data_IF_277805695073
#
_entry.id   IF_277805695073
#
_cell.length_a   1.000
_cell.length_b   1.000
_cell.length_c   1.000
_cell.angle_alpha   90.00
_cell.angle_beta   90.00
_cell.angle_gamma   90.00
#
_symmetry.space_group_name_H-M   'P 1'
#
loop_
_entity.id
_entity.type
_entity.pdbx_description
1 polymer ?
2 non-polymer ?
3 non-polymer ?
4 non-polymer ?
5 non-polymer ?
6 non-polymer ?
7 water ?
#
# COMPACT_ATOMS: atom_id res chain seq x y z
N UNK A 8 0.61 -3.99 29.36
CA UNK A 8 1.61 -4.90 28.86
C UNK A 8 2.71 -4.17 28.09
N UNK A 9 3.76 -4.90 27.75
CA UNK A 9 4.82 -4.33 26.94
C UNK A 9 4.29 -3.88 25.58
N UNK A 10 3.46 -4.73 24.95
CA UNK A 10 2.96 -4.36 23.62
C UNK A 10 2.03 -3.17 23.69
N UNK A 11 1.22 -3.10 24.73
CA UNK A 11 0.37 -1.93 24.88
C UNK A 11 1.20 -0.66 25.03
N UNK A 12 2.30 -0.73 25.78
CA UNK A 12 3.17 0.43 25.91
C UNK A 12 3.81 0.81 24.59
N UNK A 13 4.19 -0.20 23.76
CA UNK A 13 4.69 0.09 22.42
C UNK A 13 3.63 0.84 21.63
N UNK A 14 2.37 0.33 21.65
CA UNK A 14 1.31 0.97 20.88
C UNK A 14 1.10 2.40 21.34
N UNK A 15 1.20 2.64 22.66
CA UNK A 15 1.07 4.00 23.14
C UNK A 15 2.11 4.94 22.53
N UNK A 16 3.37 4.50 22.45
CA UNK A 16 4.44 5.29 21.86
C UNK A 16 4.26 5.48 20.37
N UNK A 17 3.59 4.55 19.72
CA UNK A 17 3.36 4.68 18.27
C UNK A 17 2.18 5.57 17.93
N UNK A 18 1.40 5.98 18.89
CA UNK A 18 0.27 6.89 18.60
C UNK A 18 0.74 8.19 17.99
N UNK A 19 -0.12 8.74 17.11
CA UNK A 19 0.14 10.03 16.47
C UNK A 19 -0.36 11.15 17.36
N UNK A 20 0.47 12.17 17.50
CA UNK A 20 0.07 13.37 18.23
C UNK A 20 -1.03 14.10 17.48
N UNK A 21 -2.08 14.52 18.22
CA UNK A 21 -3.14 15.31 17.60
C UNK A 21 -2.62 16.61 17.03
N UNK A 22 -1.64 17.24 17.70
CA UNK A 22 -1.08 18.48 17.20
C UNK A 22 -0.32 18.26 15.89
N UNK A 23 0.47 17.18 15.83
CA UNK A 23 1.19 16.86 14.59
C UNK A 23 0.22 16.56 13.45
N UNK A 24 -0.89 15.86 13.75
CA UNK A 24 -1.92 15.60 12.75
C UNK A 24 -2.49 16.89 12.21
N UNK A 25 -2.85 17.81 13.11
CA UNK A 25 -3.48 19.05 12.66
C UNK A 25 -2.57 19.82 11.71
N UNK A 26 -1.30 19.96 12.08
CA UNK A 26 -0.33 20.67 11.26
C UNK A 26 -0.09 19.95 9.95
N UNK A 27 0.15 18.64 10.01
CA UNK A 27 0.51 17.91 8.80
C UNK A 27 -0.65 17.81 7.83
N UNK A 28 -1.87 17.59 8.33
CA UNK A 28 -3.02 17.49 7.42
C UNK A 28 -3.25 18.79 6.68
N UNK A 29 -3.11 19.90 7.39
CA UNK A 29 -3.29 21.19 6.76
C UNK A 29 -2.23 21.46 5.72
N UNK A 30 -0.97 21.09 6.01
CA UNK A 30 0.10 21.35 5.07
C UNK A 30 -0.05 20.47 3.83
N UNK A 31 -0.38 19.18 4.02
CA UNK A 31 -0.57 18.30 2.87
C UNK A 31 -1.72 18.78 2.00
N UNK A 32 -2.84 19.15 2.62
CA UNK A 32 -4.01 19.60 1.88
C UNK A 32 -3.68 20.78 1.00
N UNK A 33 -2.94 21.74 1.51
CA UNK A 33 -2.69 22.95 0.74
C UNK A 33 -1.89 22.66 -0.50
N UNK A 34 -0.87 21.79 -0.38
CA UNK A 34 -0.02 21.41 -1.51
C UNK A 34 -0.78 20.56 -2.50
N UNK A 35 -1.48 19.54 -2.02
CA UNK A 35 -2.21 18.64 -2.93
C UNK A 35 -3.29 19.41 -3.67
N UNK A 36 -4.08 20.20 -2.95
CA UNK A 36 -5.20 20.86 -3.62
C UNK A 36 -4.67 21.82 -4.66
N UNK A 37 -3.55 22.44 -4.35
CA UNK A 37 -2.93 23.37 -5.28
C UNK A 37 -2.44 22.65 -6.54
N UNK A 38 -1.80 21.49 -6.38
CA UNK A 38 -1.29 20.82 -7.57
C UNK A 38 -2.43 20.26 -8.39
N UNK A 39 -3.47 19.80 -7.73
CA UNK A 39 -4.67 19.34 -8.43
C UNK A 39 -5.20 20.43 -9.34
N UNK A 40 -5.45 21.61 -8.76
CA UNK A 40 -5.90 22.75 -9.54
C UNK A 40 -4.97 23.04 -10.71
N UNK A 41 -3.67 23.09 -10.45
CA UNK A 41 -2.73 23.45 -11.52
C UNK A 41 -2.62 22.39 -12.61
N UNK A 42 -2.70 21.10 -12.26
CA UNK A 42 -2.64 20.06 -13.28
C UNK A 42 -3.86 20.09 -14.18
N UNK A 43 -5.01 20.51 -13.65
CA UNK A 43 -6.23 20.63 -14.43
C UNK A 43 -6.11 21.70 -15.52
N UNK A 44 -5.07 22.55 -15.48
CA UNK A 44 -4.84 23.49 -16.56
C UNK A 44 -4.17 22.85 -17.77
N UNK A 45 -3.54 21.70 -17.57
CA UNK A 45 -2.87 21.02 -18.66
C UNK A 45 -3.87 20.19 -19.44
N UNK A 46 -3.78 20.24 -20.77
CA UNK A 46 -4.76 19.52 -21.56
C UNK A 46 -4.77 18.02 -21.24
N UNK A 47 -3.62 17.45 -20.89
CA UNK A 47 -3.58 15.99 -20.67
C UNK A 47 -4.17 15.58 -19.34
N UNK A 48 -4.01 16.42 -18.32
CA UNK A 48 -4.39 16.07 -16.95
C UNK A 48 -5.65 16.81 -16.48
N UNK A 49 -6.43 17.32 -17.45
CA UNK A 49 -7.68 18.03 -17.16
C UNK A 49 -8.53 17.31 -16.13
N UNK A 50 -8.67 16.00 -16.28
CA UNK A 50 -9.67 15.29 -15.52
C UNK A 50 -9.15 14.66 -14.24
N UNK A 51 -8.02 15.12 -13.69
CA UNK A 51 -7.47 14.44 -12.50
C UNK A 51 -8.38 14.64 -11.29
N UNK A 52 -8.45 13.61 -10.46
CA UNK A 52 -9.18 13.67 -9.21
C UNK A 52 -8.37 12.98 -8.15
N UNK A 53 -8.60 13.37 -6.91
CA UNK A 53 -7.83 12.91 -5.74
C UNK A 53 -8.42 11.63 -5.17
N UNK A 54 -7.52 10.67 -4.86
CA UNK A 54 -7.87 9.55 -4.01
C UNK A 54 -6.81 9.46 -2.93
N UNK A 55 -7.24 9.38 -1.68
CA UNK A 55 -6.31 9.33 -0.56
C UNK A 55 -6.11 7.87 -0.16
N UNK A 56 -4.84 7.46 0.01
CA UNK A 56 -4.55 6.01 0.14
C UNK A 56 -3.50 5.82 1.20
N UNK A 57 -3.18 4.55 1.48
CA UNK A 57 -2.03 4.32 2.35
C UNK A 57 -2.33 4.52 3.84
N UNK A 58 -1.26 4.38 4.63
CA UNK A 58 -1.47 4.14 6.06
C UNK A 58 -2.10 5.31 6.79
N UNK A 59 -1.82 6.57 6.38
CA UNK A 59 -2.43 7.68 7.10
C UNK A 59 -3.95 7.61 6.97
N UNK A 60 -4.45 7.39 5.75
CA UNK A 60 -5.90 7.36 5.55
C UNK A 60 -6.55 6.05 6.00
N UNK A 61 -5.74 5.05 6.31
CA UNK A 61 -6.18 3.79 6.93
C UNK A 61 -6.03 3.81 8.44
N UNK A 62 -5.55 4.91 8.99
CA UNK A 62 -5.34 5.07 10.45
C UNK A 62 -4.43 4.00 11.00
N UNK A 63 -3.44 3.59 10.19
CA UNK A 63 -2.39 2.71 10.72
C UNK A 63 -1.00 3.32 10.54
N UNK A 64 -0.93 4.62 10.23
CA UNK A 64 0.38 5.28 10.25
C UNK A 64 0.88 5.28 11.70
N UNK A 65 2.20 5.01 11.89
CA UNK A 65 2.77 4.97 13.24
C UNK A 65 3.77 6.10 13.40
N UNK A 66 3.93 6.51 14.66
CA UNK A 66 4.99 7.36 15.24
C UNK A 66 4.80 8.85 14.91
N UNK A 67 4.71 9.18 13.62
CA UNK A 67 4.51 10.56 13.22
C UNK A 67 3.76 10.60 11.91
N UNK A 68 2.91 11.63 11.68
CA UNK A 68 2.20 11.79 10.39
C UNK A 68 3.11 12.48 9.40
N UNK A 69 4.18 11.77 9.03
CA UNK A 69 5.22 12.33 8.18
C UNK A 69 5.30 11.70 6.80
N UNK A 70 4.30 10.90 6.42
CA UNK A 70 4.31 10.31 5.08
C UNK A 70 2.90 9.99 4.65
N UNK A 71 2.51 10.60 3.54
CA UNK A 71 1.15 10.55 3.02
C UNK A 71 1.19 10.02 1.60
N UNK A 72 0.16 9.27 1.20
CA UNK A 72 0.07 8.68 -0.13
C UNK A 72 -1.22 9.08 -0.80
N UNK A 73 -1.12 9.64 -2.01
CA UNK A 73 -2.33 10.00 -2.72
C UNK A 73 -2.21 9.50 -4.16
N UNK A 74 -3.35 9.29 -4.80
CA UNK A 74 -3.40 9.01 -6.23
C UNK A 74 -4.08 10.20 -6.90
N UNK A 75 -3.55 10.61 -8.06
CA UNK A 75 -4.22 11.58 -8.94
C UNK A 75 -4.73 10.72 -10.07
N UNK A 76 -6.01 10.41 -10.08
CA UNK A 76 -6.54 9.45 -11.04
C UNK A 76 -7.22 10.16 -12.20
N UNK A 77 -7.15 9.53 -13.37
CA UNK A 77 -7.76 10.06 -14.60
C UNK A 77 -8.62 8.97 -15.16
N UNK A 78 -9.89 9.26 -15.41
CA UNK A 78 -10.72 8.26 -16.05
C UNK A 78 -10.38 8.19 -17.53
N UNK A 79 -9.99 7.01 -17.99
CA UNK A 79 -9.74 6.81 -19.40
C UNK A 79 -10.86 5.92 -19.91
N UNK A 80 -11.80 6.46 -20.66
CA UNK A 80 -12.88 5.63 -21.20
C UNK A 80 -12.35 4.76 -22.32
N UNK A 81 -13.00 3.62 -22.50
CA UNK A 81 -12.68 2.72 -23.61
C UNK A 81 -11.30 2.11 -23.43
N UNK A 82 -10.95 1.77 -22.18
CA UNK A 82 -9.66 1.16 -21.92
C UNK A 82 -9.66 -0.29 -22.41
N UNK A 83 -8.56 -0.68 -23.04
CA UNK A 83 -8.35 -2.06 -23.47
C UNK A 83 -7.00 -2.52 -22.94
N UNK A 84 -6.99 -3.56 -22.12
CA UNK A 84 -5.75 -4.02 -21.52
C UNK A 84 -5.24 -5.26 -22.24
N UNK A 85 -3.93 -5.42 -22.21
CA UNK A 85 -3.27 -6.64 -22.65
C UNK A 85 -2.30 -7.02 -21.56
N UNK A 86 -2.47 -8.21 -20.98
CA UNK A 86 -1.52 -8.64 -19.98
C UNK A 86 -0.13 -8.77 -20.59
N UNK A 87 0.88 -8.25 -19.87
CA UNK A 87 2.26 -8.38 -20.29
C UNK A 87 2.86 -9.69 -19.81
N UNK A 88 3.26 -10.55 -20.75
CA UNK A 88 4.15 -11.70 -20.50
C UNK A 88 3.75 -12.53 -19.28
N UNK A 89 2.49 -12.94 -19.23
CA UNK A 89 1.91 -13.71 -18.11
C UNK A 89 2.32 -13.17 -16.72
N UNK A 90 2.53 -11.86 -16.59
CA UNK A 90 2.98 -11.35 -15.29
C UNK A 90 1.82 -11.14 -14.30
N UNK A 91 0.56 -11.23 -14.76
CA UNK A 91 -0.65 -11.13 -13.97
C UNK A 91 -0.92 -9.73 -13.42
N UNK A 92 0.13 -8.99 -13.10
CA UNK A 92 -0.05 -7.66 -12.51
C UNK A 92 0.25 -6.52 -13.47
N UNK A 93 0.94 -6.76 -14.60
CA UNK A 93 1.38 -5.70 -15.50
C UNK A 93 0.70 -5.83 -16.84
N UNK A 94 0.38 -4.69 -17.44
CA UNK A 94 -0.49 -4.58 -18.58
C UNK A 94 -0.03 -3.49 -19.54
N UNK A 95 -0.26 -3.72 -20.82
CA UNK A 95 -0.32 -2.65 -21.80
C UNK A 95 -1.71 -2.06 -21.80
N UNK A 96 -1.78 -0.75 -22.01
CA UNK A 96 -3.02 -0.02 -22.19
C UNK A 96 -3.09 0.42 -23.64
N UNK A 97 -4.19 0.10 -24.30
CA UNK A 97 -4.44 0.58 -25.66
C UNK A 97 -5.86 1.15 -25.74
N UNK A 106 -5.62 14.92 -26.60
CA UNK A 106 -4.80 15.24 -25.45
C UNK A 106 -3.97 14.07 -24.91
N UNK A 107 -4.32 12.81 -25.22
CA UNK A 107 -3.47 11.69 -24.82
C UNK A 107 -2.56 11.17 -25.93
N UNK A 108 -2.70 11.68 -27.16
CA UNK A 108 -1.87 11.23 -28.27
C UNK A 108 -0.39 11.42 -28.00
N UNK A 109 -0.05 12.50 -27.29
CA UNK A 109 1.34 12.73 -26.91
C UNK A 109 1.94 11.54 -26.20
N UNK A 110 1.11 10.64 -25.64
CA UNK A 110 1.64 9.53 -24.87
C UNK A 110 1.65 8.22 -25.62
N UNK A 111 1.08 8.20 -26.83
CA UNK A 111 1.02 6.96 -27.58
C UNK A 111 2.39 6.64 -28.17
N UNK A 112 2.83 5.39 -28.00
CA UNK A 112 3.97 4.82 -28.72
C UNK A 112 3.34 3.72 -29.56
N UNK A 113 2.98 4.04 -30.78
CA UNK A 113 2.17 3.13 -31.57
C UNK A 113 0.72 3.27 -31.19
N UNK A 114 0.06 2.15 -30.89
CA UNK A 114 -1.28 2.18 -30.32
C UNK A 114 -1.28 1.94 -28.81
N UNK A 115 -0.12 1.80 -28.20
CA UNK A 115 -0.09 1.67 -26.74
C UNK A 115 0.05 3.05 -26.11
N UNK A 116 -0.64 3.24 -24.98
CA UNK A 116 -0.47 4.42 -24.15
C UNK A 116 0.70 4.17 -23.21
N UNK A 117 1.81 4.88 -23.42
CA UNK A 117 3.04 4.61 -22.71
C UNK A 117 2.99 5.08 -21.27
N UNK A 118 3.13 4.16 -20.32
CA UNK A 118 3.20 4.56 -18.92
C UNK A 118 4.36 5.53 -18.67
N UNK A 119 5.56 5.23 -19.20
CA UNK A 119 6.69 6.13 -18.92
C UNK A 119 6.48 7.51 -19.52
N UNK A 120 5.88 7.59 -20.72
CA UNK A 120 5.64 8.90 -21.30
C UNK A 120 4.67 9.73 -20.44
N UNK A 121 3.61 9.10 -19.95
CA UNK A 121 2.66 9.83 -19.11
C UNK A 121 3.29 10.24 -17.78
N UNK A 122 4.01 9.31 -17.15
CA UNK A 122 4.67 9.62 -15.90
C UNK A 122 5.67 10.75 -16.07
N UNK A 123 6.42 10.76 -17.18
CA UNK A 123 7.42 11.82 -17.32
C UNK A 123 6.78 13.20 -17.42
N UNK A 124 5.68 13.32 -18.16
CA UNK A 124 5.02 14.63 -18.27
C UNK A 124 4.39 15.02 -16.94
N UNK A 125 3.80 14.04 -16.24
CA UNK A 125 3.23 14.30 -14.93
C UNK A 125 4.28 14.85 -13.97
N UNK A 126 5.43 14.17 -13.88
CA UNK A 126 6.52 14.63 -13.06
C UNK A 126 6.99 16.02 -13.48
N UNK A 127 7.10 16.26 -14.79
CA UNK A 127 7.61 17.54 -15.28
C UNK A 127 6.69 18.70 -14.90
N UNK A 128 5.38 18.51 -15.03
CA UNK A 128 4.43 19.55 -14.63
C UNK A 128 4.50 19.78 -13.12
N UNK A 129 4.54 18.71 -12.31
CA UNK A 129 4.61 18.94 -10.87
C UNK A 129 5.87 19.69 -10.51
N UNK A 130 7.00 19.29 -11.12
CA UNK A 130 8.26 19.95 -10.80
C UNK A 130 8.18 21.42 -11.11
N UNK A 131 7.50 21.78 -12.19
CA UNK A 131 7.38 23.20 -12.54
C UNK A 131 6.44 23.92 -11.59
N UNK A 132 5.33 23.27 -11.19
CA UNK A 132 4.33 23.92 -10.33
C UNK A 132 4.87 24.12 -8.91
N UNK A 133 5.63 23.17 -8.39
CA UNK A 133 6.14 23.42 -7.04
C UNK A 133 7.22 24.48 -7.18
N UNK A 139 5.35 28.15 1.30
CA UNK A 139 5.52 26.73 1.61
C UNK A 139 6.81 26.21 1.02
N UNK A 140 7.65 25.59 1.82
CA UNK A 140 8.86 25.04 1.25
C UNK A 140 8.49 23.60 0.86
N UNK A 141 8.44 23.37 -0.45
CA UNK A 141 8.08 22.09 -1.05
C UNK A 141 9.14 21.78 -2.07
N UNK A 142 9.73 20.60 -1.97
CA UNK A 142 10.68 20.19 -2.97
C UNK A 142 10.26 18.84 -3.50
N UNK A 143 10.87 18.45 -4.63
CA UNK A 143 10.70 17.13 -5.22
C UNK A 143 11.88 16.23 -4.91
N UNK A 144 11.60 15.07 -4.33
CA UNK A 144 12.67 14.15 -4.02
C UNK A 144 13.20 13.51 -5.28
N UNK A 145 14.48 13.16 -5.24
CA UNK A 145 15.11 12.56 -6.39
C UNK A 145 14.37 11.32 -6.83
N UNK A 146 14.20 11.21 -8.14
CA UNK A 146 13.49 10.08 -8.74
C UNK A 146 14.05 8.77 -8.23
N UNK A 147 13.18 7.96 -7.62
CA UNK A 147 13.53 6.62 -7.20
C UNK A 147 13.10 5.65 -8.28
N UNK A 148 13.99 4.72 -8.63
CA UNK A 148 13.67 3.77 -9.67
C UNK A 148 12.62 2.77 -9.23
N UNK A 149 11.75 2.40 -10.15
CA UNK A 149 10.70 1.48 -9.82
C UNK A 149 9.39 2.13 -9.37
N UNK A 150 9.47 3.14 -8.51
CA UNK A 150 8.24 3.65 -7.88
C UNK A 150 7.34 4.29 -8.94
N UNK A 151 6.02 4.13 -8.82
CA UNK A 151 5.15 4.85 -9.76
C UNK A 151 4.89 6.29 -9.32
N UNK A 152 5.37 6.70 -8.15
CA UNK A 152 5.03 8.00 -7.58
C UNK A 152 6.01 9.11 -7.97
N UNK A 153 5.52 10.34 -7.88
CA UNK A 153 6.33 11.55 -7.79
C UNK A 153 6.30 11.95 -6.33
N UNK A 154 7.46 12.07 -5.68
CA UNK A 154 7.48 12.22 -4.23
C UNK A 154 7.96 13.61 -3.87
N UNK A 155 7.18 14.28 -3.02
CA UNK A 155 7.48 15.61 -2.50
C UNK A 155 7.87 15.55 -1.03
N UNK A 156 8.58 16.59 -0.59
CA UNK A 156 8.92 16.78 0.82
C UNK A 156 8.51 18.19 1.21
N UNK A 157 7.63 18.30 2.22
CA UNK A 157 7.05 19.57 2.66
C UNK A 157 7.70 19.95 3.99
N UNK A 158 8.19 21.18 4.06
CA UNK A 158 8.81 21.71 5.28
C UNK A 158 9.93 20.82 5.82
N UNK A 159 10.70 20.21 4.91
CA UNK A 159 11.80 19.29 5.20
C UNK A 159 11.39 18.04 5.99
N UNK A 160 10.09 17.84 6.26
CA UNK A 160 9.68 16.78 7.18
C UNK A 160 8.58 15.84 6.69
N UNK A 161 7.65 16.32 5.87
CA UNK A 161 6.49 15.51 5.47
C UNK A 161 6.67 15.02 4.04
N UNK A 162 6.74 13.70 3.85
CA UNK A 162 6.87 13.16 2.50
C UNK A 162 5.49 12.87 1.94
N UNK A 163 5.27 13.19 0.65
CA UNK A 163 4.00 12.91 -0.02
C UNK A 163 4.30 12.18 -1.32
N UNK A 164 3.77 10.98 -1.47
CA UNK A 164 3.83 10.21 -2.71
C UNK A 164 2.59 10.51 -3.52
N UNK A 165 2.77 11.04 -4.74
CA UNK A 165 1.65 11.36 -5.64
C UNK A 165 1.75 10.38 -6.80
N UNK A 166 0.80 9.46 -6.89
CA UNK A 166 0.83 8.44 -7.93
C UNK A 166 -0.25 8.73 -8.96
N UNK A 167 0.21 8.98 -10.19
CA UNK A 167 -0.69 9.04 -11.32
C UNK A 167 -1.38 7.70 -11.51
N UNK A 168 -2.66 7.72 -11.79
CA UNK A 168 -3.34 6.46 -12.01
C UNK A 168 -4.41 6.60 -13.09
N UNK A 169 -4.49 5.60 -13.96
CA UNK A 169 -5.65 5.49 -14.85
C UNK A 169 -6.77 4.75 -14.16
N UNK A 170 -7.98 5.32 -14.23
CA UNK A 170 -9.13 4.70 -13.64
C UNK A 170 -9.91 3.98 -14.72
N UNK A 171 -10.24 2.73 -14.46
CA UNK A 171 -11.10 1.93 -15.33
C UNK A 171 -12.34 1.49 -14.57
N UNK A 172 -13.51 1.75 -15.15
CA UNK A 172 -14.75 1.29 -14.53
C UNK A 172 -15.25 -0.03 -15.09
N UNK A 173 -14.41 -0.72 -15.85
CA UNK A 173 -14.68 -2.05 -16.37
C UNK A 173 -14.49 -3.10 -15.29
N UNK A 174 -14.95 -4.31 -15.58
CA UNK A 174 -14.69 -5.45 -14.73
C UNK A 174 -13.19 -5.64 -14.51
N UNK A 175 -12.85 -6.11 -13.31
CA UNK A 175 -11.45 -6.30 -13.01
C UNK A 175 -10.82 -7.37 -13.89
N UNK A 176 -9.53 -7.23 -14.18
CA UNK A 176 -8.85 -8.27 -15.00
C UNK A 176 -8.96 -9.67 -14.42
N UNK A 177 -8.89 -10.64 -15.33
CA UNK A 177 -9.03 -12.05 -14.96
C UNK A 177 -8.02 -12.53 -13.91
N UNK A 178 -6.85 -11.92 -13.85
CA UNK A 178 -5.88 -12.35 -12.84
C UNK A 178 -6.38 -12.10 -11.42
N UNK A 179 -7.43 -11.31 -11.25
CA UNK A 179 -7.99 -11.07 -9.92
C UNK A 179 -9.13 -11.99 -9.55
N UNK A 180 -9.52 -12.91 -10.45
CA UNK A 180 -10.77 -13.67 -10.26
C UNK A 180 -10.80 -14.45 -8.95
N UNK A 181 -9.66 -15.00 -8.52
CA UNK A 181 -9.60 -15.78 -7.29
C UNK A 181 -8.97 -15.00 -6.15
N UNK A 182 -8.80 -13.69 -6.30
CA UNK A 182 -8.26 -12.86 -5.23
C UNK A 182 -9.35 -12.35 -4.33
N UNK A 183 -8.95 -11.50 -3.39
CA UNK A 183 -9.91 -10.86 -2.48
C UNK A 183 -10.82 -11.89 -1.81
N UNK A 184 -10.18 -12.90 -1.16
CA UNK A 184 -10.91 -14.03 -0.58
C UNK A 184 -11.47 -13.64 0.78
N UNK A 185 -12.42 -12.71 0.75
CA UNK A 185 -12.95 -12.11 1.97
C UNK A 185 -14.31 -12.68 2.37
N UNK A 186 -14.82 -13.68 1.64
CA UNK A 186 -16.22 -14.10 1.81
C UNK A 186 -16.55 -14.59 3.22
N UNK A 187 -15.63 -15.29 3.89
CA UNK A 187 -15.91 -15.75 5.24
C UNK A 187 -15.64 -14.72 6.31
N UNK A 188 -15.07 -13.58 5.93
CA UNK A 188 -14.68 -12.53 6.88
C UNK A 188 -15.62 -11.34 6.73
N UNK A 189 -15.57 -10.66 5.61
CA UNK A 189 -16.35 -9.45 5.35
C UNK A 189 -17.64 -9.71 4.56
N UNK A 190 -17.83 -10.93 4.03
CA UNK A 190 -19.02 -11.43 3.33
C UNK A 190 -18.85 -11.52 1.81
N UNK A 191 -19.65 -12.43 1.23
CA UNK A 191 -19.71 -12.55 -0.22
C UNK A 191 -20.36 -11.31 -0.82
N UNK A 192 -21.38 -10.75 -0.13
CA UNK A 192 -22.00 -9.60 -0.74
C UNK A 192 -21.06 -8.40 -0.75
N UNK A 193 -20.17 -8.29 0.25
CA UNK A 193 -19.18 -7.21 0.19
C UNK A 193 -18.16 -7.46 -0.92
N UNK A 194 -17.72 -8.71 -1.08
CA UNK A 194 -16.80 -9.01 -2.18
C UNK A 194 -17.40 -8.59 -3.54
N UNK A 195 -18.69 -8.88 -3.74
CA UNK A 195 -19.34 -8.50 -5.00
C UNK A 195 -19.39 -7.00 -5.17
N UNK A 196 -19.75 -6.28 -4.10
CA UNK A 196 -19.81 -4.83 -4.14
C UNK A 196 -18.44 -4.22 -4.42
N UNK A 197 -17.35 -4.78 -3.79
CA UNK A 197 -16.04 -4.20 -4.00
C UNK A 197 -15.58 -4.42 -5.43
N UNK A 198 -15.90 -5.59 -5.99
CA UNK A 198 -15.47 -5.86 -7.36
C UNK A 198 -16.28 -5.08 -8.40
N UNK A 199 -17.37 -4.41 -7.99
CA UNK A 199 -18.06 -3.49 -8.88
C UNK A 199 -17.43 -2.11 -8.89
N UNK A 200 -16.46 -1.84 -8.00
CA UNK A 200 -15.77 -0.56 -8.01
C UNK A 200 -14.71 -0.51 -9.11
N UNK A 201 -14.21 0.68 -9.42
CA UNK A 201 -13.18 0.79 -10.45
C UNK A 201 -11.90 0.10 -9.99
N UNK A 202 -11.01 -0.09 -10.95
CA UNK A 202 -9.64 -0.47 -10.63
C UNK A 202 -8.71 0.54 -11.25
N UNK A 203 -7.45 0.49 -10.87
CA UNK A 203 -6.49 1.51 -11.25
C UNK A 203 -5.25 0.89 -11.85
N UNK A 204 -4.62 1.66 -12.73
CA UNK A 204 -3.34 1.30 -13.36
C UNK A 204 -2.36 2.42 -13.04
N UNK A 205 -1.18 2.08 -12.53
CA UNK A 205 -0.20 3.08 -12.11
C UNK A 205 1.05 2.84 -12.92
N UNK A 206 1.91 3.84 -13.09
CA UNK A 206 3.08 3.71 -14.01
C UNK A 206 4.30 3.12 -13.31
N UNK A 207 4.15 1.86 -12.90
CA UNK A 207 5.23 1.03 -12.42
C UNK A 207 5.42 -0.05 -13.47
N UNK A 208 6.64 -0.14 -13.99
CA UNK A 208 6.93 -0.97 -15.16
C UNK A 208 7.40 -2.38 -14.78
N UNK A 209 6.98 -3.35 -15.61
CA UNK A 209 7.42 -4.75 -15.46
C UNK A 209 8.92 -4.88 -15.73
N UNK A 210 9.55 -5.80 -15.01
CA UNK A 210 10.93 -6.13 -15.31
C UNK A 210 11.03 -6.73 -16.72
N UNK A 211 12.09 -6.38 -17.44
CA UNK A 211 12.33 -6.97 -18.75
C UNK A 211 13.78 -7.42 -18.90
N UNK A 216 10.17 -2.87 -18.94
CA UNK A 216 9.31 -2.60 -20.06
C UNK A 216 8.61 -1.25 -19.77
N UNK A 217 9.19 -0.17 -20.26
CA UNK A 217 8.77 1.17 -19.87
C UNK A 217 7.36 1.55 -20.34
N UNK A 218 6.73 0.76 -21.20
CA UNK A 218 5.39 1.09 -21.65
C UNK A 218 4.31 0.58 -20.69
N UNK A 219 4.65 -0.38 -19.85
CA UNK A 219 3.67 -1.14 -19.08
C UNK A 219 3.25 -0.42 -17.79
N UNK A 220 2.02 -0.78 -17.40
CA UNK A 220 1.32 -0.26 -16.22
C UNK A 220 1.09 -1.40 -15.24
N UNK A 221 0.81 -1.04 -13.98
CA UNK A 221 0.64 -2.00 -12.92
C UNK A 221 -0.72 -1.84 -12.27
N UNK A 222 -1.41 -2.96 -12.04
CA UNK A 222 -2.71 -2.93 -11.38
C UNK A 222 -2.56 -2.47 -9.93
N UNK A 223 -3.47 -1.60 -9.50
CA UNK A 223 -3.47 -1.15 -8.12
C UNK A 223 -4.89 -1.19 -7.55
N UNK A 224 -4.99 -1.71 -6.33
CA UNK A 224 -6.26 -1.75 -5.61
C UNK A 224 -6.11 -1.07 -4.24
N UNK A 225 -5.28 -0.03 -4.19
CA UNK A 225 -5.03 0.69 -2.95
C UNK A 225 -6.31 1.23 -2.35
N UNK A 226 -7.30 1.57 -3.18
CA UNK A 226 -8.57 2.06 -2.67
C UNK A 226 -9.34 0.97 -1.96
N UNK A 227 -9.22 -0.30 -2.42
CA UNK A 227 -9.94 -1.40 -1.78
C UNK A 227 -9.26 -1.75 -0.50
N UNK A 228 -7.90 -1.69 -0.48
CA UNK A 228 -7.19 -1.89 0.80
C UNK A 228 -7.70 -0.93 1.88
N UNK A 229 -7.89 0.35 1.51
CA UNK A 229 -8.40 1.32 2.49
C UNK A 229 -9.82 0.95 2.94
N UNK A 230 -10.69 0.56 2.00
CA UNK A 230 -12.05 0.22 2.38
C UNK A 230 -12.04 -0.92 3.37
N UNK A 231 -11.17 -1.90 3.15
CA UNK A 231 -11.11 -3.06 4.04
C UNK A 231 -10.62 -2.63 5.42
N UNK A 232 -9.53 -1.88 5.49
CA UNK A 232 -8.98 -1.55 6.80
C UNK A 232 -9.90 -0.65 7.59
N UNK A 233 -10.68 0.18 6.92
CA UNK A 233 -11.58 1.11 7.64
C UNK A 233 -12.96 0.53 7.84
N UNK A 234 -13.15 -0.70 7.43
CA UNK A 234 -14.44 -1.38 7.68
C UNK A 234 -14.09 -2.86 7.76
N UNK A 235 -13.42 -3.24 8.87
CA UNK A 235 -12.59 -4.42 8.89
C UNK A 235 -13.11 -5.58 9.72
N UNK A 236 -14.28 -5.45 10.29
CA UNK A 236 -14.83 -6.46 11.18
C UNK A 236 -15.85 -7.35 10.50
N UNK A 237 -16.04 -8.55 11.06
CA UNK A 237 -17.24 -9.31 10.69
C UNK A 237 -18.49 -8.57 11.16
N UNK A 238 -18.47 -8.06 12.39
CA UNK A 238 -19.53 -7.20 12.85
C UNK A 238 -19.43 -5.82 12.21
N UNK A 239 -20.56 -5.32 11.72
CA UNK A 239 -20.57 -3.97 11.17
C UNK A 239 -20.20 -2.91 12.21
N UNK A 240 -20.40 -3.19 13.50
CA UNK A 240 -20.06 -2.23 14.53
C UNK A 240 -18.69 -2.49 15.14
N UNK A 241 -17.84 -3.30 14.49
CA UNK A 241 -16.48 -3.51 15.03
C UNK A 241 -15.80 -2.16 15.22
N UNK A 242 -15.27 -1.99 16.42
CA UNK A 242 -14.51 -0.79 16.80
C UNK A 242 -15.34 0.47 16.83
N UNK A 243 -16.69 0.36 16.86
CA UNK A 243 -17.56 1.52 17.06
C UNK A 243 -18.02 1.64 18.49
N UNK A 244 -17.74 0.65 19.32
CA UNK A 244 -18.11 0.74 20.73
C UNK A 244 -17.07 0.01 21.58
N UNK A 245 -17.13 0.28 22.89
CA UNK A 245 -16.15 -0.24 23.85
C UNK A 245 -16.17 -1.76 23.94
N UNK A 246 -17.26 -2.40 23.58
CA UNK A 246 -17.40 -3.85 23.61
C UNK A 246 -16.82 -4.53 22.39
N UNK A 247 -16.48 -3.78 21.35
CA UNK A 247 -16.00 -4.34 20.09
C UNK A 247 -14.72 -3.66 19.62
N UNK A 248 -13.80 -3.34 20.54
CA UNK A 248 -12.54 -2.71 20.14
C UNK A 248 -11.52 -3.82 19.83
N UNK A 249 -11.52 -4.32 18.59
CA UNK A 249 -10.65 -5.43 18.25
C UNK A 249 -9.20 -4.94 18.14
N UNK A 250 -8.29 -5.90 17.99
CA UNK A 250 -6.87 -5.56 17.90
C UNK A 250 -6.27 -5.76 16.52
N UNK A 251 -7.10 -5.74 15.47
CA UNK A 251 -6.55 -5.91 14.12
C UNK A 251 -5.56 -4.78 13.79
N UNK A 252 -5.99 -3.51 13.91
CA UNK A 252 -5.11 -2.41 13.49
C UNK A 252 -3.88 -2.34 14.39
N UNK A 253 -4.04 -2.62 15.69
CA UNK A 253 -2.88 -2.67 16.58
C UNK A 253 -1.89 -3.74 16.12
N UNK A 254 -2.37 -4.90 15.66
CA UNK A 254 -1.43 -5.93 15.19
C UNK A 254 -0.72 -5.51 13.91
N UNK A 255 -1.43 -4.83 13.01
CA UNK A 255 -0.75 -4.33 11.81
C UNK A 255 0.28 -3.28 12.19
N UNK A 256 -0.06 -2.38 13.13
CA UNK A 256 0.91 -1.36 13.57
C UNK A 256 2.16 -2.01 14.15
N UNK A 257 1.99 -3.05 14.95
CA UNK A 257 3.15 -3.70 15.56
C UNK A 257 4.00 -4.45 14.55
N UNK A 258 3.37 -5.11 13.57
CA UNK A 258 4.12 -5.72 12.48
C UNK A 258 4.89 -4.69 11.69
N UNK A 259 4.25 -3.56 11.39
CA UNK A 259 4.96 -2.53 10.64
C UNK A 259 6.11 -1.95 11.44
N UNK A 260 5.93 -1.77 12.76
CA UNK A 260 7.03 -1.26 13.58
C UNK A 260 8.18 -2.25 13.68
N UNK A 261 7.86 -3.53 13.82
CA UNK A 261 8.90 -4.56 13.83
C UNK A 261 9.75 -4.48 12.57
N UNK A 262 9.10 -4.43 11.39
CA UNK A 262 9.86 -4.35 10.16
C UNK A 262 10.60 -3.00 10.05
N UNK A 263 9.94 -1.91 10.45
CA UNK A 263 10.55 -0.60 10.36
C UNK A 263 11.83 -0.56 11.18
N UNK A 264 11.75 -1.03 12.42
CA UNK A 264 12.92 -1.00 13.31
C UNK A 264 14.04 -1.92 12.80
N UNK A 265 13.69 -3.11 12.34
CA UNK A 265 14.73 -4.00 11.81
C UNK A 265 15.39 -3.38 10.60
N UNK A 266 14.60 -2.76 9.69
CA UNK A 266 15.19 -2.14 8.51
C UNK A 266 16.11 -0.99 8.90
N UNK A 267 15.75 -0.27 9.95
CA UNK A 267 16.62 0.82 10.42
C UNK A 267 17.91 0.28 11.01
N UNK A 268 17.81 -0.68 11.93
CA UNK A 268 19.03 -1.25 12.50
C UNK A 268 19.93 -1.81 11.41
N UNK A 269 19.37 -2.52 10.43
CA UNK A 269 20.07 -3.20 9.36
C UNK A 269 20.12 -2.37 8.08
N UNK A 270 20.07 -1.04 8.19
CA UNK A 270 19.96 -0.21 6.98
C UNK A 270 21.16 -0.36 6.06
N UNK A 271 22.32 -0.80 6.56
CA UNK A 271 23.52 -1.02 5.76
C UNK A 271 23.65 -2.47 5.33
N UNK A 272 22.69 -3.32 5.69
CA UNK A 272 22.65 -4.72 5.29
C UNK A 272 21.76 -4.85 4.06
N UNK A 273 22.34 -5.18 2.90
CA UNK A 273 21.53 -5.22 1.70
C UNK A 273 20.41 -6.26 1.79
N UNK A 274 20.54 -7.26 2.67
CA UNK A 274 19.51 -8.28 2.71
C UNK A 274 18.16 -7.72 3.10
N UNK A 275 18.08 -6.57 3.78
CA UNK A 275 16.76 -6.06 4.13
C UNK A 275 16.24 -4.98 3.18
N UNK A 276 16.98 -4.70 2.09
CA UNK A 276 16.62 -3.62 1.16
C UNK A 276 15.23 -3.79 0.56
N UNK A 277 14.87 -5.01 0.12
CA UNK A 277 13.68 -5.16 -0.71
C UNK A 277 12.42 -5.37 0.12
N UNK A 278 12.52 -5.51 1.44
CA UNK A 278 11.29 -5.67 2.23
C UNK A 278 10.66 -4.32 2.48
N UNK A 279 9.34 -4.31 2.51
CA UNK A 279 8.63 -3.07 2.73
C UNK A 279 7.42 -3.32 3.60
N UNK A 280 6.82 -2.21 4.08
CA UNK A 280 5.61 -2.36 4.87
C UNK A 280 4.48 -3.02 4.09
N UNK A 281 4.54 -3.00 2.74
CA UNK A 281 3.48 -3.69 1.99
C UNK A 281 3.57 -5.19 2.16
N UNK A 282 4.76 -5.73 2.41
CA UNK A 282 4.83 -7.16 2.66
C UNK A 282 4.10 -7.49 3.96
N UNK A 283 4.30 -6.67 5.02
CA UNK A 283 3.53 -6.98 6.21
C UNK A 283 2.04 -6.66 6.05
N UNK A 284 1.67 -5.61 5.27
CA UNK A 284 0.26 -5.35 5.03
C UNK A 284 -0.41 -6.53 4.35
N UNK A 285 0.27 -7.08 3.36
CA UNK A 285 -0.27 -8.21 2.58
C UNK A 285 -0.40 -9.43 3.47
N UNK A 286 0.66 -9.77 4.24
CA UNK A 286 0.55 -10.88 5.18
C UNK A 286 -0.58 -10.67 6.17
N UNK A 287 -0.78 -9.43 6.61
CA UNK A 287 -1.84 -9.13 7.55
C UNK A 287 -3.22 -9.42 6.97
N UNK A 288 -3.44 -9.00 5.73
CA UNK A 288 -4.72 -9.31 5.09
C UNK A 288 -4.92 -10.82 4.99
N UNK A 289 -3.87 -11.60 4.69
CA UNK A 289 -4.07 -13.04 4.68
C UNK A 289 -4.42 -13.59 6.07
N UNK A 290 -3.78 -13.08 7.13
CA UNK A 290 -4.14 -13.58 8.47
C UNK A 290 -5.57 -13.20 8.82
N UNK A 291 -6.05 -12.03 8.36
CA UNK A 291 -7.47 -11.72 8.57
C UNK A 291 -8.36 -12.72 7.87
N UNK A 292 -7.98 -13.16 6.66
CA UNK A 292 -8.75 -14.19 5.98
C UNK A 292 -8.72 -15.49 6.77
N UNK A 293 -7.55 -15.85 7.29
CA UNK A 293 -7.42 -17.12 8.03
C UNK A 293 -8.22 -17.08 9.32
N UNK A 294 -8.33 -15.90 9.94
CA UNK A 294 -8.94 -15.70 11.26
C UNK A 294 -10.08 -14.71 11.09
N UNK A 295 -11.19 -15.12 10.46
CA UNK A 295 -12.25 -14.16 10.08
C UNK A 295 -13.12 -13.63 11.21
N UNK A 296 -13.15 -14.26 12.39
CA UNK A 296 -14.09 -13.85 13.42
C UNK A 296 -13.50 -12.75 14.29
N UNK A 297 -14.36 -11.82 14.71
CA UNK A 297 -13.88 -10.74 15.56
C UNK A 297 -13.36 -11.29 16.88
N UNK A 298 -13.91 -12.43 17.35
CA UNK A 298 -13.39 -13.02 18.60
C UNK A 298 -11.98 -13.59 18.47
N UNK A 299 -11.42 -13.68 17.26
CA UNK A 299 -10.03 -14.06 17.08
C UNK A 299 -9.10 -12.87 17.13
N UNK A 300 -9.65 -11.68 17.40
CA UNK A 300 -8.93 -10.40 17.44
C UNK A 300 -9.35 -9.62 18.68
N UNK A 301 -9.57 -10.31 19.80
CA UNK A 301 -10.00 -9.64 21.01
C UNK A 301 -8.84 -8.83 21.59
N UNK A 302 -9.15 -7.62 22.08
CA UNK A 302 -8.13 -6.78 22.69
C UNK A 302 -7.39 -7.52 23.80
N UNK A 303 -8.11 -8.33 24.55
CA UNK A 303 -7.46 -9.05 25.66
C UNK A 303 -6.45 -10.08 25.18
N UNK A 304 -6.42 -10.38 23.88
CA UNK A 304 -5.55 -11.39 23.31
C UNK A 304 -4.49 -10.75 22.43
N UNK A 305 -4.18 -9.47 22.66
CA UNK A 305 -3.24 -8.74 21.81
C UNK A 305 -1.92 -9.51 21.56
N UNK A 306 -1.29 -10.03 22.63
CA UNK A 306 -0.02 -10.72 22.42
C UNK A 306 -0.14 -11.97 21.56
N UNK A 307 -1.22 -12.75 21.75
CA UNK A 307 -1.42 -13.93 20.96
C UNK A 307 -1.73 -13.56 19.52
N UNK A 308 -2.57 -12.53 19.35
CA UNK A 308 -2.90 -12.10 18.00
C UNK A 308 -1.66 -11.62 17.28
N UNK A 309 -0.82 -10.85 17.98
CA UNK A 309 0.41 -10.39 17.33
C UNK A 309 1.30 -11.56 17.00
N UNK A 310 1.38 -12.53 17.92
CA UNK A 310 2.15 -13.72 17.59
C UNK A 310 1.61 -14.45 16.36
N UNK A 311 0.28 -14.55 16.22
CA UNK A 311 -0.30 -15.16 15.02
C UNK A 311 0.18 -14.46 13.76
N UNK A 312 0.31 -13.14 13.84
CA UNK A 312 0.77 -12.39 12.67
C UNK A 312 2.25 -12.62 12.41
N UNK A 313 3.06 -12.64 13.48
CA UNK A 313 4.50 -12.89 13.32
C UNK A 313 4.76 -14.31 12.76
N UNK A 314 4.07 -15.32 13.31
CA UNK A 314 4.31 -16.67 12.82
C UNK A 314 3.81 -16.85 11.40
N UNK A 315 2.68 -16.23 11.04
CA UNK A 315 2.27 -16.27 9.64
C UNK A 315 3.32 -15.66 8.72
N UNK A 316 3.84 -14.49 9.09
CA UNK A 316 4.83 -13.87 8.25
C UNK A 316 6.08 -14.73 8.13
N UNK A 317 6.50 -15.37 9.24
CA UNK A 317 7.66 -16.27 9.20
C UNK A 317 7.38 -17.45 8.27
N UNK A 318 6.14 -17.96 8.28
CA UNK A 318 5.83 -19.04 7.34
C UNK A 318 5.93 -18.56 5.91
N UNK A 319 5.44 -17.34 5.63
CA UNK A 319 5.57 -16.79 4.29
C UNK A 319 7.02 -16.73 3.84
N UNK A 320 7.91 -16.24 4.74
CA UNK A 320 9.32 -16.15 4.41
C UNK A 320 9.91 -17.53 4.12
N UNK A 321 9.60 -18.49 5.00
CA UNK A 321 10.17 -19.84 4.90
C UNK A 321 9.75 -20.54 3.62
N UNK A 322 8.47 -20.40 3.25
CA UNK A 322 7.97 -21.07 2.07
C UNK A 322 8.13 -20.24 0.82
N UNK A 323 8.57 -18.99 0.95
CA UNK A 323 8.79 -18.09 -0.20
C UNK A 323 7.47 -17.84 -0.91
N UNK A 324 6.41 -17.69 -0.10
CA UNK A 324 5.03 -17.53 -0.59
C UNK A 324 4.39 -16.36 0.13
N UNK A 325 4.09 -15.29 -0.65
CA UNK A 325 3.29 -14.16 -0.14
C UNK A 325 2.51 -13.63 -1.35
N UNK A 326 1.35 -14.22 -1.59
CA UNK A 326 0.54 -13.81 -2.74
C UNK A 326 0.02 -12.40 -2.57
N UNK A 327 0.02 -11.64 -3.67
CA UNK A 327 -0.72 -10.40 -3.65
C UNK A 327 -2.18 -10.72 -3.29
N UNK A 328 -2.79 -9.89 -2.41
CA UNK A 328 -4.09 -10.23 -1.87
C UNK A 328 -5.18 -10.19 -2.93
N UNK A 329 -4.94 -9.44 -4.00
CA UNK A 329 -5.88 -9.26 -5.11
C UNK A 329 -5.52 -10.08 -6.34
N UNK A 330 -4.25 -10.45 -6.49
CA UNK A 330 -3.72 -11.08 -7.70
C UNK A 330 -2.95 -12.33 -7.26
N UNK A 331 -3.63 -13.47 -7.03
CA UNK A 331 -2.97 -14.60 -6.31
C UNK A 331 -1.75 -15.14 -7.03
N UNK A 332 -1.69 -15.09 -8.35
CA UNK A 332 -0.52 -15.65 -9.02
C UNK A 332 0.63 -14.67 -9.09
N UNK A 333 0.52 -13.49 -8.45
CA UNK A 333 1.65 -12.60 -8.28
C UNK A 333 2.23 -12.81 -6.89
N UNK A 334 3.39 -13.47 -6.83
CA UNK A 334 3.99 -13.83 -5.56
C UNK A 334 5.04 -12.77 -5.16
N UNK A 335 4.72 -11.99 -4.11
CA UNK A 335 5.65 -10.96 -3.65
C UNK A 335 6.95 -11.55 -3.15
N UNK A 336 6.94 -12.83 -2.75
CA UNK A 336 8.13 -13.47 -2.21
C UNK A 336 8.73 -14.46 -3.20
N UNK A 337 8.40 -14.32 -4.47
CA UNK A 337 9.06 -15.10 -5.51
C UNK A 337 10.56 -14.90 -5.42
N UNK A 338 11.31 -15.97 -5.70
CA UNK A 338 12.75 -15.80 -5.84
C UNK A 338 13.09 -14.85 -6.98
N UNK A 339 12.18 -14.65 -7.95
CA UNK A 339 12.43 -13.61 -8.96
C UNK A 339 12.50 -12.20 -8.40
N UNK A 340 11.88 -11.92 -7.27
CA UNK A 340 11.82 -10.58 -6.70
C UNK A 340 12.74 -10.42 -5.50
N UNK A 341 12.85 -11.45 -4.67
CA UNK A 341 13.67 -11.39 -3.46
C UNK A 341 14.46 -12.69 -3.34
N UNK A 342 15.81 -12.59 -3.21
CA UNK A 342 16.63 -13.79 -3.07
C UNK A 342 16.27 -14.60 -1.82
N UNK A 343 16.40 -15.93 -1.94
CA UNK A 343 16.18 -16.81 -0.80
C UNK A 343 17.03 -16.38 0.40
N UNK A 344 18.28 -16.01 0.14
CA UNK A 344 19.21 -15.65 1.22
C UNK A 344 18.71 -14.46 2.02
N UNK A 345 18.05 -13.49 1.34
CA UNK A 345 17.52 -12.30 2.01
C UNK A 345 16.30 -12.66 2.84
N UNK A 346 15.43 -13.55 2.33
CA UNK A 346 14.33 -14.00 3.17
C UNK A 346 14.84 -14.77 4.39
N UNK A 347 15.90 -15.57 4.21
CA UNK A 347 16.40 -16.33 5.34
C UNK A 347 17.01 -15.38 6.36
N UNK A 348 17.63 -14.32 5.87
CA UNK A 348 18.20 -13.33 6.80
C UNK A 348 17.11 -12.66 7.61
N UNK A 349 16.00 -12.27 6.96
CA UNK A 349 14.93 -11.65 7.74
C UNK A 349 14.30 -12.66 8.70
N UNK A 350 14.15 -13.93 8.27
CA UNK A 350 13.70 -14.97 9.17
C UNK A 350 14.55 -15.03 10.44
N UNK A 351 15.86 -15.01 10.23
CA UNK A 351 16.76 -15.07 11.39
C UNK A 351 16.52 -13.92 12.36
N UNK A 352 16.36 -12.71 11.83
CA UNK A 352 16.22 -11.57 12.75
C UNK A 352 14.84 -11.54 13.40
N UNK A 353 13.78 -11.94 12.67
CA UNK A 353 12.47 -11.97 13.28
C UNK A 353 12.36 -13.10 14.29
N UNK A 354 12.96 -14.27 14.02
CA UNK A 354 12.98 -15.32 15.04
C UNK A 354 13.69 -14.84 16.30
N UNK A 355 14.83 -14.15 16.14
CA UNK A 355 15.52 -13.63 17.32
C UNK A 355 14.60 -12.74 18.11
N UNK A 356 13.91 -11.81 17.43
CA UNK A 356 12.98 -10.94 18.18
C UNK A 356 11.90 -11.74 18.89
N UNK A 357 11.24 -12.66 18.19
CA UNK A 357 10.17 -13.45 18.82
C UNK A 357 10.70 -14.26 20.00
N UNK A 358 11.91 -14.79 19.85
CA UNK A 358 12.50 -15.62 20.90
C UNK A 358 12.96 -14.81 22.10
N UNK A 359 13.12 -13.50 21.95
CA UNK A 359 13.67 -12.68 23.02
C UNK A 359 12.71 -11.59 23.46
N UNK A 360 11.41 -11.77 23.20
CA UNK A 360 10.36 -10.82 23.60
C UNK A 360 10.61 -9.43 23.01
N UNK A 361 10.99 -9.41 21.75
CA UNK A 361 11.03 -8.19 20.92
C UNK A 361 11.84 -7.06 21.52
N UNK A 362 13.13 -7.29 21.74
CA UNK A 362 13.97 -6.22 22.26
C UNK A 362 14.04 -5.04 21.32
N UNK A 363 13.82 -5.22 20.01
CA UNK A 363 13.90 -4.06 19.11
C UNK A 363 12.78 -3.07 19.40
N UNK A 364 11.77 -3.46 20.16
CA UNK A 364 10.69 -2.55 20.53
C UNK A 364 11.12 -1.60 21.65
N UNK A 365 12.02 -2.05 22.55
CA UNK A 365 12.50 -1.21 23.66
C UNK A 365 13.08 0.11 23.20
#
# INVERSE_FOLDING_TARGET
SDAAPGASKLRAVLEKLKLSRDDISTAAGMVKGVVDHLLLRLKCDSAFRGVGLLNTGSYYEHVKISAPNEFDVMFKLEVPRIQLEEYSNTRAYYFVKFKRNPKENPLSQFLEGEILSASKMLSKFRKIIKEEINDIKDTDVIMKRKRGGSPAVTLLISEKISVDITLALESKSSWPASTQEGLRIQNWLSAKVRKQLRLKPFYLVPKHAKEGNGFQEETWRLSFSHIEKEILNNHGKSKTCCENKEEKCCRKDCLKLMKYLLEQLKERFKDEKHLDKFSSYHVKTAFFHVCTQNPQDSQWDRKDLGLCFDNCVTYFLQCLRTEKLENYFIPEFNLFSSNLIDKRSKEFLTKQIEYERNNEFPVFDEF
#
